data_IF_362460314301
#
_entry.id   IF_362460314301
#
_cell.length_a   1.000
_cell.length_b   1.000
_cell.length_c   1.000
_cell.angle_alpha   90.00
_cell.angle_beta   90.00
_cell.angle_gamma   90.00
#
_symmetry.space_group_name_H-M   'P 1'
#
loop_
_entity.id
_entity.type
_entity.pdbx_description
1 polymer ?
#
# COMPACT_ATOMS: atom_id res chain seq x y z
N UNK A 1 20.89 -9.23 -4.74
CA UNK A 1 19.35 -8.79 -4.15
C UNK A 1 19.13 -6.86 -4.94
N UNK A 2 19.75 -6.60 -5.49
CA UNK A 2 19.66 -5.45 -6.35
C UNK A 2 18.27 -5.49 -7.39
N UNK A 3 18.16 -6.24 -7.99
CA UNK A 3 17.00 -6.52 -8.60
C UNK A 3 15.39 -7.32 -7.56
N UNK A 4 15.42 -7.51 -6.58
CA UNK A 4 14.33 -8.15 -5.75
C UNK A 4 14.04 -6.50 -4.36
N UNK A 5 12.46 -7.32 -4.60
CA UNK A 5 12.12 -6.73 -3.44
C UNK A 5 11.20 -7.84 -2.60
N UNK A 6 11.45 -7.54 -1.32
CA UNK A 6 10.38 -8.14 -0.33
C UNK A 6 9.88 -7.87 0.91
N UNK A 7 8.46 -8.32 0.54
CA UNK A 7 7.36 -7.57 1.55
C UNK A 7 7.20 -8.32 2.70
N UNK A 8 7.25 -7.80 3.61
CA UNK A 8 7.32 -8.73 5.15
C UNK A 8 5.77 -8.24 5.54
N UNK A 9 4.57 -8.90 6.26
CA UNK A 9 3.87 -8.49 6.60
C UNK A 9 2.42 -9.51 7.16
N UNK A 10 2.04 -9.40 8.23
CA UNK A 10 1.13 -10.23 8.63
C UNK A 10 -0.07 -10.57 8.00
N UNK A 11 -0.63 -11.69 8.49
CA UNK A 11 -2.13 -12.34 8.09
C UNK A 11 -3.19 -11.22 8.45
N UNK A 12 -3.12 -10.49 9.57
CA UNK A 12 -4.07 -9.63 9.96
C UNK A 12 -3.26 -8.63 10.44
N UNK A 13 -4.15 -7.48 11.25
CA UNK A 13 -3.96 -5.67 11.75
C UNK A 13 -3.53 -5.90 13.52
N UNK A 14 -4.00 -5.43 13.65
CA UNK A 14 -3.82 -4.58 15.01
C UNK A 14 -4.45 -6.30 16.00
N UNK A 15 -5.19 -6.54 15.66
CA UNK A 15 -6.56 -7.83 16.35
C UNK A 15 -6.24 -8.78 15.66
N UNK A 16 -6.44 -9.57 16.37
CA UNK A 16 -6.41 -10.98 15.70
C UNK A 16 -7.10 -11.35 14.69
N UNK A 17 -5.84 -11.52 13.98
CA UNK A 17 -6.13 -12.18 12.64
C UNK A 17 -7.59 -11.74 11.76
N UNK A 18 -8.22 -11.18 12.23
CA UNK A 18 -9.26 -10.66 11.52
C UNK A 18 -9.89 -9.09 11.35
N UNK A 19 -9.04 -8.81 11.79
CA UNK A 19 -9.39 -7.00 11.58
C UNK A 19 -8.46 -6.59 10.03
N UNK A 20 -9.14 -6.50 9.16
CA UNK A 20 -7.96 -5.60 8.10
C UNK A 20 -7.86 -4.06 7.88
N UNK A 21 -8.18 -3.24 9.25
CA UNK A 21 -8.50 -1.65 9.36
C UNK A 21 -6.84 -0.93 9.88
N UNK A 22 -5.91 -1.89 9.68
CA UNK A 22 -4.94 -1.40 10.57
C UNK A 22 -3.84 -2.30 9.80
N UNK A 23 -2.69 -2.37 8.92
CA UNK A 23 -2.12 -3.21 8.43
C UNK A 23 -0.71 -2.50 8.54
N UNK A 24 0.25 -3.03 9.15
CA UNK A 24 1.46 -3.22 8.89
C UNK A 24 2.27 -3.91 8.56
N UNK A 25 3.92 -3.56 7.84
CA UNK A 25 4.50 -4.07 6.84
C UNK A 25 5.48 -3.35 6.60
N UNK A 26 6.40 -4.24 6.09
CA UNK A 26 7.87 -3.95 6.20
C UNK A 26 8.38 -4.21 4.55
N UNK A 27 9.28 -3.49 4.12
CA UNK A 27 9.53 -3.54 2.48
C UNK A 27 10.96 -3.46 2.25
N UNK A 28 11.19 -4.42 1.86
CA UNK A 28 13.00 -4.38 1.73
C UNK A 28 13.62 -4.78 0.41
N UNK A 29 14.52 -4.13 -0.66
CA UNK A 29 14.51 -3.98 -1.72
C UNK A 29 15.98 -3.58 -1.91
N UNK A 30 16.48 -3.87 -2.80
CA UNK A 30 17.77 -3.66 -3.82
C UNK A 30 17.67 -2.35 -4.73
N UNK A 31 18.88 -1.78 -5.25
CA UNK A 31 18.84 -0.78 -6.03
C UNK A 31 18.31 -0.38 -7.03
N UNK A 32 17.66 -1.21 -7.66
CA UNK A 32 17.22 -1.22 -9.17
C UNK A 32 15.18 -1.45 -8.56
N UNK A 33 15.15 -0.98 -7.73
CA UNK A 33 13.79 -0.95 -6.94
C UNK A 33 12.94 0.34 -7.80
N UNK A 34 11.75 -0.19 -8.31
CA UNK A 34 11.59 1.50 -9.18
C UNK A 34 10.09 2.04 -7.82
N UNK A 35 10.40 1.80 -6.51
CA UNK A 35 9.35 1.95 -5.87
C UNK A 35 10.31 3.42 -4.61
N UNK A 36 9.96 4.39 -4.02
CA UNK A 36 10.97 4.88 -3.28
C UNK A 36 10.75 4.58 -2.23
N UNK A 37 11.74 3.97 -1.26
CA UNK A 37 11.98 3.54 -0.09
C UNK A 37 12.42 4.09 1.14
N UNK A 38 13.83 5.05 0.66
CA UNK A 38 14.67 5.64 1.26
C UNK A 38 14.59 5.50 3.14
N UNK A 39 14.35 4.12 3.61
CA UNK A 39 14.70 3.71 5.01
C UNK A 39 14.10 4.76 5.71
N UNK A 40 12.66 4.75 5.33
CA UNK A 40 11.39 5.18 6.49
C UNK A 40 10.80 4.39 6.75
N UNK A 41 10.28 5.22 8.23
CA UNK A 41 8.83 5.08 8.58
C UNK A 41 7.80 5.42 7.98
N UNK A 42 6.88 5.06 7.44
CA UNK A 42 5.58 5.83 6.74
C UNK A 42 4.25 5.02 7.88
N UNK A 43 3.53 5.94 8.25
CA UNK A 43 2.45 6.26 8.77
C UNK A 43 1.47 6.93 7.66
N UNK A 44 0.41 5.95 7.33
CA UNK A 44 -1.07 6.35 6.44
C UNK A 44 -1.82 6.75 7.34
N UNK A 45 -3.06 7.89 7.13
CA UNK A 45 -4.25 8.19 7.94
C UNK A 45 -4.79 7.28 8.00
N UNK A 46 -5.21 7.04 9.61
CA UNK A 46 -6.06 5.54 9.78
C UNK A 46 -7.39 5.61 8.90
N UNK A 47 -7.96 4.01 9.04
CA UNK A 47 -8.78 3.64 8.45
C UNK A 47 -9.99 5.09 8.77
N UNK A 48 -11.11 5.09 7.46
CA UNK A 48 -12.15 6.11 7.34
C UNK A 48 -11.69 7.50 7.50
N UNK A 49 -10.15 7.90 7.71
CA UNK A 49 -9.87 9.09 7.56
C UNK A 49 -8.83 9.98 6.59
N UNK A 50 -9.17 10.76 6.31
CA UNK A 50 -8.81 11.51 5.02
C UNK A 50 -7.40 11.15 4.26
N UNK A 51 -7.05 10.73 3.26
CA UNK A 51 -5.68 10.24 3.05
C UNK A 51 -5.16 8.60 3.05
N UNK A 52 -6.20 7.89 3.86
CA UNK A 52 -6.37 6.89 4.34
C UNK A 52 -6.19 5.92 2.92
N UNK A 53 -4.83 5.00 2.84
CA UNK A 53 -4.45 3.92 1.82
C UNK A 53 -4.73 2.52 2.26
N UNK A 54 -5.48 1.89 1.26
CA UNK A 54 -5.85 0.44 1.40
C UNK A 54 -4.47 -0.35 0.76
N UNK A 55 -4.39 -1.38 1.05
CA UNK A 55 -3.32 -2.96 0.77
C UNK A 55 -3.81 -2.59 -1.22
N UNK A 56 -4.87 -2.76 -1.22
CA UNK A 56 -5.23 -2.38 -3.12
C UNK A 56 -4.11 -0.85 -3.48
N UNK A 57 -4.10 -0.11 -2.86
CA UNK A 57 -3.68 0.99 -3.41
C UNK A 57 -1.92 0.37 -3.28
N UNK A 58 -1.07 -0.05 -2.40
CA UNK A 58 0.18 -1.01 -2.28
C UNK A 58 0.23 -1.49 -3.52
N UNK A 59 -0.71 -2.39 -4.11
CA UNK A 59 -0.46 -3.12 -5.07
C UNK A 59 -0.46 -2.38 -6.52
N UNK A 60 -1.14 -1.43 -6.32
CA UNK A 60 -1.16 -0.59 -7.97
C UNK A 60 0.15 -0.06 -8.00
N UNK A 61 0.40 0.76 -6.35
CA UNK A 61 1.69 1.64 -6.43
C UNK A 61 3.16 0.16 -7.41
N UNK A 62 2.88 -0.65 -6.56
CA UNK A 62 4.01 -1.82 -7.15
C UNK A 62 3.41 -2.39 -8.92
N UNK A 63 2.11 -2.43 -9.47
CA UNK A 63 1.81 -2.51 -10.62
C UNK A 63 2.68 -1.32 -11.94
N UNK A 64 1.98 -0.21 -11.15
CA UNK A 64 2.45 1.35 -11.65
C UNK A 64 3.86 1.47 -12.10
N UNK A 65 5.09 0.91 -10.83
CA UNK A 65 6.10 1.12 -10.70
C UNK A 65 6.71 0.14 -11.74
N UNK A 66 6.23 -0.83 -12.16
CA UNK A 66 7.01 -1.87 -12.68
C UNK A 66 6.26 -2.19 -14.51
N UNK A 67 5.65 -1.07 -14.12
CA UNK A 67 4.87 -0.56 -16.02
C UNK A 67 3.72 -1.86 -16.70
N UNK A 68 2.91 -1.43 -15.56
CA UNK A 68 1.62 -1.77 -15.38
C UNK A 68 0.50 -0.93 -15.13
N UNK A 69 -0.06 -0.27 -15.63
CA UNK A 69 -0.54 1.16 -14.78
C UNK A 69 -1.86 0.87 -14.74
N UNK A 70 -2.16 0.64 -13.90
CA UNK A 70 -3.68 0.45 -13.59
C UNK A 70 -4.40 1.48 -12.12
N UNK A 71 -5.93 1.64 -12.78
CA UNK A 71 -6.25 2.32 -11.48
C UNK A 71 -6.59 1.69 -10.47
N UNK A 72 -6.54 0.70 -10.03
CA UNK A 72 -7.02 -0.06 -8.51
C UNK A 72 -6.85 -1.59 -9.08
N UNK A 73 -5.89 -2.33 -8.07
CA UNK A 73 -6.07 -3.32 -7.91
C UNK A 73 -7.10 -4.31 -7.05
N UNK A 74 -7.75 -5.07 -7.75
CA UNK A 74 -8.88 -6.03 -7.09
C UNK A 74 -9.89 -5.00 -6.86
N UNK A 75 -11.08 -5.41 -6.35
CA UNK A 75 -12.32 -4.70 -5.80
C UNK A 75 -11.91 -3.86 -4.48
N UNK A 76 -12.39 -2.70 -4.70
CA UNK A 76 -12.34 -1.73 -3.36
C UNK A 76 -13.14 -1.50 -2.40
N UNK A 77 -13.06 -1.05 -0.95
CA UNK A 77 -13.34 -1.61 -0.15
C UNK A 77 -14.47 -0.50 0.29
N UNK A 78 -15.63 -0.85 0.17
CA UNK A 78 -17.08 -0.18 -0.53
C UNK A 78 -17.59 0.14 1.57
N UNK A 79 -17.11 -0.22 2.54
CA UNK A 79 -16.51 0.15 3.97
C UNK A 79 -15.77 1.63 3.64
N UNK A 80 -15.34 2.34 3.05
CA UNK A 80 -15.13 3.19 3.06
C UNK A 80 -15.56 4.57 1.90
N UNK A 81 -16.46 4.18 1.54
CA UNK A 81 -17.44 5.29 0.16
C UNK A 81 -18.59 6.12 1.45
N UNK A 82 -19.07 5.89 2.89
CA UNK A 82 -19.27 6.46 3.57
C UNK A 82 -18.19 7.51 3.89
N UNK A 83 -16.81 7.41 4.10
CA UNK A 83 -16.49 8.53 4.62
C UNK A 83 -15.69 9.40 2.97
N UNK A 84 -15.95 9.10 1.82
CA UNK A 84 -15.77 10.11 0.87
C UNK A 84 -14.20 9.76 0.30
N UNK A 85 -13.25 8.28 0.56
CA UNK A 85 -12.04 8.00 0.29
C UNK A 85 -12.07 7.41 -1.32
N UNK A 86 -10.48 8.40 -1.63
CA UNK A 86 -10.59 8.02 -2.90
C UNK A 86 -9.46 6.54 -3.05
N UNK A 87 -9.96 5.37 -3.14
CA UNK A 87 -9.17 4.56 -3.70
C UNK A 87 -8.67 3.95 -4.50
N UNK A 88 -8.33 4.73 -5.57
CA UNK A 88 -7.72 4.69 -7.21
C UNK A 88 -6.19 5.17 -6.80
N UNK A 89 -5.31 4.44 -7.73
CA UNK A 89 -4.17 5.24 -7.97
C UNK A 89 -2.79 4.74 -7.01
N UNK A 90 -2.24 4.72 -6.84
CA UNK A 90 -0.52 4.56 -6.17
C UNK A 90 -0.47 5.36 -5.41
N UNK A 91 0.33 4.72 -4.28
CA UNK A 91 0.63 6.02 -2.72
C UNK A 91 1.42 6.87 -3.52
N UNK A 92 1.60 7.61 -3.10
CA UNK A 92 2.31 9.21 -3.54
C UNK A 92 3.90 8.74 -2.80
N UNK A 93 3.95 8.37 -1.84
CA UNK A 93 4.53 8.57 -1.01
C UNK A 93 5.97 7.60 -1.39
N UNK A 94 5.78 6.84 -2.24
CA UNK A 94 5.81 5.14 -3.20
C UNK A 94 6.27 5.81 -4.49
N UNK A 95 6.19 6.90 -5.01
CA UNK A 95 6.26 6.90 -6.39
C UNK A 95 7.81 7.83 -6.66
N UNK A 96 8.65 7.44 -7.04
CA UNK A 96 10.24 7.92 -7.63
C UNK A 96 9.98 9.03 -8.56
#
# INVERSE_FOLDING_TARGET
FDNTMICYFPDGGEAHHSHGTEYPFVVMAGDNAKVKLGSRYIRLPDYGQAGHKTLGNWYTTLLNAHGNPIDHFGAVDTGLDKFGINQLGAIAQFQS
#
